data_IF_875723787713
#
_entry.id   IF_875723787713
#
_cell.length_a   1.000
_cell.length_b   1.000
_cell.length_c   1.000
_cell.angle_alpha   90.00
_cell.angle_beta   90.00
_cell.angle_gamma   90.00
#
_symmetry.space_group_name_H-M   'P 1'
#
loop_
_entity.id
_entity.type
_entity.pdbx_description
1 polymer ?
#
# COMPACT_ATOMS: atom_id res chain seq x y z
N UNK A 1 -3.04 -23.68 22.10
CA UNK A 1 -3.40 -22.45 22.16
C UNK A 1 -2.77 -22.13 20.55
N UNK A 2 -3.73 -21.91 19.31
CA UNK A 2 -2.97 -20.85 18.48
C UNK A 2 -1.96 -19.95 18.45
N UNK A 3 -0.96 -19.61 18.34
CA UNK A 3 -0.62 -18.42 18.14
C UNK A 3 -1.17 -17.15 17.19
N UNK A 4 -0.92 -16.29 17.34
CA UNK A 4 -1.38 -14.96 16.50
C UNK A 4 -1.13 -15.55 15.22
N UNK A 5 -2.32 -15.15 14.47
CA UNK A 5 -2.14 -14.95 12.75
C UNK A 5 -1.62 -13.66 12.37
N UNK A 6 -1.12 -13.74 11.10
CA UNK A 6 -1.17 -12.26 10.27
C UNK A 6 -2.15 -10.83 10.83
N UNK A 7 -3.55 -11.73 10.14
CA UNK A 7 -3.78 -10.54 10.66
C UNK A 7 -4.74 -10.23 11.92
N UNK A 8 -4.22 -11.12 12.82
CA UNK A 8 -4.46 -10.22 14.13
C UNK A 8 -2.81 -9.50 14.41
N UNK A 9 -2.08 -9.23 14.25
CA UNK A 9 -0.86 -8.90 14.06
C UNK A 9 -1.05 -7.23 13.35
N UNK A 10 -1.48 -7.70 12.20
CA UNK A 10 -1.73 -6.44 11.29
C UNK A 10 -3.01 -5.25 11.90
N UNK A 11 -3.95 -5.95 12.39
CA UNK A 11 -4.73 -5.57 13.26
C UNK A 11 -4.56 -5.05 14.65
N UNK A 12 -3.46 -4.70 14.97
CA UNK A 12 -2.79 -4.16 16.33
C UNK A 12 -2.70 -2.94 15.90
N UNK A 13 -3.62 -2.08 17.41
CA UNK A 13 -3.49 -0.79 17.22
C UNK A 13 -2.23 -0.01 16.72
N UNK A 14 -2.64 0.67 15.80
CA UNK A 14 -1.28 2.06 15.79
C UNK A 14 -1.13 3.00 17.05
N UNK A 15 0.16 3.37 17.79
CA UNK A 15 0.32 4.18 18.62
C UNK A 15 -0.37 5.87 18.02
N UNK A 16 -1.29 6.15 19.28
CA UNK A 16 -1.64 7.57 19.35
C UNK A 16 -0.85 8.80 19.27
N UNK A 17 -0.82 9.42 17.97
CA UNK A 17 0.20 10.72 18.09
C UNK A 17 -0.57 11.63 17.83
N UNK A 18 -0.42 12.60 18.59
CA UNK A 18 -0.62 14.00 19.10
C UNK A 18 0.01 14.74 18.73
N UNK A 19 -0.23 15.72 17.88
CA UNK A 19 0.24 16.86 17.57
C UNK A 19 0.57 18.06 18.36
N UNK A 20 1.72 18.19 19.19
CA UNK A 20 1.87 18.90 20.05
C UNK A 20 2.38 20.62 19.52
N UNK A 21 2.32 21.03 18.25
CA UNK A 21 2.50 22.14 17.50
C UNK A 21 1.54 22.09 16.50
N UNK A 22 1.42 22.36 15.60
CA UNK A 22 0.82 23.22 14.46
C UNK A 22 1.48 23.79 13.45
N UNK A 23 2.76 23.23 12.51
CA UNK A 23 2.92 23.80 11.75
C UNK A 23 2.34 24.09 10.59
N UNK A 24 2.46 25.62 10.42
CA UNK A 24 0.95 25.81 9.33
C UNK A 24 1.70 25.79 7.97
N UNK A 25 2.96 25.87 7.68
CA UNK A 25 3.58 25.86 6.15
C UNK A 25 3.04 24.33 5.53
N UNK A 26 2.18 24.97 4.47
CA UNK A 26 1.60 23.62 3.69
C UNK A 26 3.24 23.73 2.65
N UNK A 27 2.33 22.60 2.09
CA UNK A 27 4.22 21.71 1.16
C UNK A 27 4.17 22.87 -0.05
N UNK A 28 5.51 23.36 -0.20
CA UNK A 28 5.64 24.11 -1.57
C UNK A 28 5.46 23.07 -2.69
N UNK A 29 5.07 23.78 -3.65
CA UNK A 29 4.52 23.24 -4.91
C UNK A 29 6.34 22.84 -5.41
N UNK A 30 6.51 21.72 -6.42
CA UNK A 30 7.93 21.56 -7.42
C UNK A 30 7.31 21.12 -8.82
N UNK A 31 7.95 22.41 -9.76
CA UNK A 31 7.48 22.45 -10.93
C UNK A 31 8.29 21.14 -11.73
N UNK A 32 9.09 20.01 -10.60
CA UNK A 32 9.60 18.88 -11.30
C UNK A 32 8.91 17.82 -11.31
N UNK A 33 7.59 17.65 -10.05
CA UNK A 33 6.86 16.88 -9.63
C UNK A 33 5.77 16.62 -11.16
N UNK A 34 5.60 15.43 -10.68
CA UNK A 34 4.74 14.93 -12.21
C UNK A 34 3.33 15.43 -11.95
N UNK A 35 2.59 15.97 -13.57
CA UNK A 35 1.66 17.09 -13.78
C UNK A 35 0.36 15.87 -13.27
N UNK A 36 -0.29 15.83 -12.43
CA UNK A 36 -1.51 15.52 -12.35
C UNK A 36 -2.73 16.24 -12.19
N UNK A 37 -3.58 16.52 -12.60
CA UNK A 37 -4.80 17.02 -12.69
C UNK A 37 -6.11 16.63 -11.55
N UNK A 38 -6.79 17.28 -11.10
CA UNK A 38 -7.43 16.73 -10.27
C UNK A 38 -9.01 15.50 -10.61
N UNK A 39 -9.34 16.10 -11.80
CA UNK A 39 -10.27 15.18 -12.23
C UNK A 39 -9.72 13.58 -12.55
N UNK A 40 -8.09 13.66 -12.38
CA UNK A 40 -7.05 12.48 -13.04
C UNK A 40 -7.17 11.54 -11.33
N UNK A 41 -7.83 11.88 -10.44
CA UNK A 41 -7.56 11.62 -8.81
C UNK A 41 -8.97 10.96 -8.10
N UNK A 42 -9.21 9.85 -7.96
CA UNK A 42 -10.25 9.22 -7.52
C UNK A 42 -10.40 8.36 -6.15
N UNK A 43 -11.79 7.96 -5.35
CA UNK A 43 -11.32 7.33 -4.46
C UNK A 43 -10.75 5.74 -5.14
N UNK A 44 -9.72 5.00 -4.18
CA UNK A 44 -9.92 3.77 -4.36
C UNK A 44 -10.92 3.07 -3.94
N UNK A 45 -12.13 2.48 -4.22
CA UNK A 45 -13.70 1.63 -3.68
C UNK A 45 -13.01 0.53 -3.55
N UNK A 46 -12.49 0.06 -4.35
CA UNK A 46 -12.01 -1.76 -4.43
C UNK A 46 -10.82 -2.09 -3.62
N UNK A 47 -10.17 -0.93 -2.81
CA UNK A 47 -9.46 -1.22 -1.97
C UNK A 47 -9.64 -1.04 -0.31
N UNK A 48 -10.43 -2.34 -0.04
CA UNK A 48 -11.49 -2.51 0.92
C UNK A 48 -11.28 -3.54 2.08
N UNK A 49 -11.27 -4.08 3.26
CA UNK A 49 -10.85 -5.18 3.89
C UNK A 49 -11.80 -7.04 3.01
N UNK A 50 -13.05 -6.47 3.12
CA UNK A 50 -13.41 -7.57 2.25
C UNK A 50 -12.66 -8.22 0.77
N UNK A 51 -12.20 -7.07 0.36
CA UNK A 51 -11.63 -7.52 -1.09
C UNK A 51 -9.89 -8.09 -0.88
N UNK A 52 -9.07 -7.06 0.14
CA UNK A 52 -8.14 -7.73 0.37
C UNK A 52 -8.10 -9.25 0.87
N UNK A 53 -9.13 -9.46 2.27
CA UNK A 53 -9.05 -11.05 2.80
C UNK A 53 -9.57 -11.99 1.92
N UNK A 54 -10.60 -11.34 0.70
CA UNK A 54 -10.89 -12.13 -0.69
C UNK A 54 -9.68 -12.81 -1.19
N UNK A 55 -8.81 -11.49 -1.91
CA UNK A 55 -7.44 -11.53 -2.24
C UNK A 55 -6.59 -12.44 -1.83
N UNK A 56 -6.27 -12.48 -0.30
CA UNK A 56 -4.96 -12.77 0.29
C UNK A 56 -5.20 -13.62 1.78
N UNK A 57 -6.68 -14.01 2.01
CA UNK A 57 -7.16 -14.19 3.25
C UNK A 57 -6.56 -15.66 3.66
N UNK A 58 -5.85 -16.58 2.81
CA UNK A 58 -5.16 -17.83 3.07
C UNK A 58 -3.85 -17.66 3.57
N UNK A 59 -2.93 -16.36 3.33
CA UNK A 59 -1.88 -15.83 4.11
C UNK A 59 -2.24 -15.27 5.39
N UNK A 60 -3.38 -14.48 5.02
CA UNK A 60 -3.76 -13.42 6.52
C UNK A 60 -4.11 -14.69 7.63
N UNK A 61 -4.01 -16.04 7.16
CA UNK A 61 -4.80 -16.77 8.68
C UNK A 61 -3.14 -17.72 8.90
N UNK A 62 -1.92 -17.01 8.42
CA UNK A 62 -0.98 -17.78 8.41
C UNK A 62 -0.56 -17.07 10.35
N UNK A 63 0.11 -18.09 11.10
CA UNK A 63 0.87 -18.20 12.02
C UNK A 63 1.88 -17.26 11.61
N UNK A 64 2.02 -15.89 13.09
CA UNK A 64 3.02 -15.15 12.78
C UNK A 64 3.51 -14.58 14.10
N UNK A 65 4.39 -13.48 14.12
CA UNK A 65 4.73 -13.52 15.88
C UNK A 65 5.53 -11.89 15.67
N UNK A 66 4.97 -11.30 16.60
CA UNK A 66 6.01 -9.67 16.68
C UNK A 66 6.29 -9.58 17.97
N UNK A 67 7.25 -9.05 18.25
CA UNK A 67 8.00 -8.85 19.66
C UNK A 67 7.27 -7.50 19.64
N UNK A 68 6.38 -7.71 21.11
CA UNK A 68 4.96 -6.78 21.79
C UNK A 68 5.73 -5.18 22.27
N UNK A 69 7.47 -5.45 22.55
CA UNK A 69 7.79 -4.29 23.40
C UNK A 69 7.90 -3.32 22.66
N UNK A 70 7.39 -2.11 23.52
CA UNK A 70 7.24 -0.47 22.74
C UNK A 70 6.31 -0.36 22.00
N UNK A 71 5.53 -1.33 21.23
CA UNK A 71 4.85 -0.89 20.02
C UNK A 71 3.31 0.38 20.87
N UNK A 72 3.35 0.02 22.36
CA UNK A 72 2.10 0.91 22.52
C UNK A 72 2.32 2.22 23.20
N UNK A 73 3.53 2.46 23.26
CA UNK A 73 3.97 3.44 23.44
C UNK A 73 3.47 5.16 22.76
N UNK A 74 2.00 5.51 23.29
CA UNK A 74 1.78 7.04 23.07
C UNK A 74 2.77 8.10 22.51
N UNK A 75 2.87 8.58 21.55
CA UNK A 75 3.96 9.21 21.67
C UNK A 75 3.41 10.61 20.96
N UNK A 76 4.24 12.03 21.72
CA UNK A 76 3.83 13.39 20.87
C UNK A 76 4.12 13.33 19.52
N UNK A 77 4.23 14.32 18.57
CA UNK A 77 5.14 14.32 17.61
C UNK A 77 4.80 15.77 17.28
N UNK A 78 5.77 16.35 17.17
CA UNK A 78 5.85 17.63 17.08
C UNK A 78 6.91 18.21 15.30
N UNK A 79 7.32 17.48 15.01
CA UNK A 79 7.43 17.70 13.29
C UNK A 79 8.08 16.60 12.58
N UNK A 80 7.90 16.97 11.34
CA UNK A 80 7.82 15.31 10.53
C UNK A 80 9.33 14.78 10.80
N UNK A 81 10.25 14.75 11.50
CA UNK A 81 11.40 13.63 12.01
C UNK A 81 10.66 13.06 13.35
N UNK A 82 9.85 13.31 13.89
CA UNK A 82 9.36 12.64 15.04
C UNK A 82 8.42 11.71 14.53
N UNK A 83 7.89 11.55 13.37
CA UNK A 83 6.87 10.84 12.42
C UNK A 83 7.81 9.42 12.04
N UNK A 84 9.32 9.40 12.24
CA UNK A 84 9.87 8.36 12.19
C UNK A 84 9.47 7.32 13.48
N UNK A 85 9.20 7.78 15.02
CA UNK A 85 8.36 6.66 15.37
C UNK A 85 7.13 5.57 14.67
N UNK A 86 6.61 6.61 13.59
CA UNK A 86 5.16 6.26 13.32
C UNK A 86 5.81 4.79 12.20
N UNK A 87 7.17 5.13 11.36
CA UNK A 87 7.63 4.04 10.35
C UNK A 87 8.50 3.26 11.53
N UNK A 88 9.16 3.26 12.63
CA UNK A 88 9.81 2.15 13.51
C UNK A 88 8.76 1.28 14.20
N UNK A 89 7.26 1.75 14.34
CA UNK A 89 6.17 1.00 14.60
C UNK A 89 6.05 0.10 13.54
N UNK A 90 5.33 0.55 12.13
CA UNK A 90 4.60 0.05 11.22
C UNK A 90 5.88 -0.87 10.52
N UNK A 91 7.22 -0.93 10.71
CA UNK A 91 7.88 -1.89 10.21
C UNK A 91 7.74 -3.25 11.10
N UNK A 92 8.34 -2.89 12.60
CA UNK A 92 7.75 -4.00 13.49
C UNK A 92 6.65 -4.53 13.12
N UNK A 93 5.57 -4.34 13.37
CA UNK A 93 4.08 -5.04 12.75
C UNK A 93 4.30 -5.76 11.34
N UNK A 94 4.72 -5.27 10.59
CA UNK A 94 4.84 -5.84 9.21
C UNK A 94 6.18 -6.90 8.97
N UNK A 95 7.36 -6.52 9.81
CA UNK A 95 8.54 -7.93 10.00
C UNK A 95 8.08 -9.21 9.55
N UNK A 96 7.50 -9.91 10.16
CA UNK A 96 7.41 -11.57 10.22
C UNK A 96 6.41 -11.02 9.13
N UNK A 97 4.61 -10.71 9.34
CA UNK A 97 3.83 -10.72 8.05
C UNK A 97 4.17 -10.56 6.74
N UNK A 98 5.33 -9.79 5.85
CA UNK A 98 5.91 -9.74 4.91
C UNK A 98 6.57 -10.76 4.60
N UNK A 99 7.52 -10.95 5.63
CA UNK A 99 8.44 -12.54 5.41
C UNK A 99 7.52 -13.76 4.82
N UNK A 100 6.49 -13.97 6.00
CA UNK A 100 5.79 -14.84 5.98
C UNK A 100 4.67 -14.78 4.18
N UNK A 101 4.10 -13.59 3.99
CA UNK A 101 3.14 -13.14 3.19
C UNK A 101 4.37 -13.42 1.64
N UNK A 102 5.35 -13.09 1.65
CA UNK A 102 6.58 -12.71 0.59
C UNK A 102 6.52 -14.19 0.27
N UNK A 103 6.92 -14.85 1.18
CA UNK A 103 7.51 -16.72 0.95
C UNK A 103 6.40 -17.15 0.33
N UNK A 104 4.91 -17.09 0.66
CA UNK A 104 3.95 -17.56 -0.02
C UNK A 104 3.58 -17.43 -0.79
N UNK A 105 3.49 -16.05 -0.98
CA UNK A 105 3.23 -15.59 -2.24
C UNK A 105 4.06 -15.97 -3.23
N UNK A 106 5.30 -15.58 -3.25
CA UNK A 106 6.15 -15.69 -3.89
C UNK A 106 6.39 -17.40 -4.81
N UNK A 107 6.38 -18.30 -3.99
CA UNK A 107 6.09 -19.70 -4.46
C UNK A 107 4.99 -19.89 -5.24
N UNK A 108 3.77 -19.26 -5.01
CA UNK A 108 2.55 -19.69 -5.50
C UNK A 108 2.76 -18.74 -7.48
N UNK A 109 3.48 -17.71 -7.33
CA UNK A 109 3.93 -16.60 -8.01
C UNK A 109 5.34 -17.07 -8.84
N UNK A 110 6.23 -18.21 -8.19
CA UNK A 110 7.33 -18.90 -9.29
C UNK A 110 8.54 -17.17 -9.10
N UNK A 111 8.13 -16.51 -8.09
CA UNK A 111 8.74 -15.09 -7.79
C UNK A 111 9.18 -15.48 -5.88
N UNK A 112 10.21 -16.18 -5.56
CA UNK A 112 10.54 -15.91 -4.37
C UNK A 112 11.42 -14.23 -3.90
N UNK A 113 10.84 -13.76 -2.81
CA UNK A 113 11.66 -12.54 -2.77
C UNK A 113 11.48 -11.96 -0.76
N UNK A 114 12.60 -12.05 -0.47
CA UNK A 114 13.32 -11.15 0.61
C UNK A 114 12.78 -9.73 0.37
N UNK A 115 11.77 -9.51 1.30
CA UNK A 115 11.36 -7.57 0.49
C UNK A 115 12.38 -7.06 1.69
N UNK A 116 13.17 -6.08 1.73
CA UNK A 116 14.07 -5.20 2.68
C UNK A 116 13.19 -3.73 2.40
N UNK A 117 13.61 -2.90 3.08
CA UNK A 117 13.14 -1.46 3.17
C UNK A 117 14.34 -0.42 3.45
N UNK A 118 14.04 0.60 3.02
CA UNK A 118 15.12 1.82 3.37
C UNK A 118 14.18 3.48 3.77
N UNK A 119 14.84 4.41 4.66
CA UNK A 119 14.41 5.13 4.30
C UNK A 119 15.46 6.21 3.89
N UNK A 120 14.66 7.81 3.03
CA UNK A 120 15.37 8.77 2.73
C UNK A 120 16.62 8.18 1.31
N UNK A 121 16.03 7.43 0.89
CA UNK A 121 17.11 6.95 -0.22
C UNK A 121 16.73 7.50 -1.89
N UNK A 122 18.10 8.30 -2.29
CA UNK A 122 17.66 8.07 -4.16
C UNK A 122 17.59 7.18 -4.65
N UNK A 123 16.63 7.41 -5.78
CA UNK A 123 16.15 6.23 -6.79
C UNK A 123 17.52 5.97 -7.67
N UNK A 124 17.86 4.94 -7.59
CA UNK A 124 19.14 4.79 -8.34
C UNK A 124 18.62 4.93 -10.11
N UNK A 125 19.76 5.95 -10.22
CA UNK A 125 19.71 6.75 -11.89
C UNK A 125 19.00 7.61 -11.75
N UNK A 126 18.27 8.11 -11.14
CA UNK A 126 17.43 9.24 -10.72
C UNK A 126 17.88 10.64 -11.14
N UNK A 127 17.97 11.77 -11.91
CA UNK A 127 18.23 12.81 -12.08
C UNK A 127 18.27 13.80 -10.86
N UNK A 128 17.56 13.54 -10.06
CA UNK A 128 17.73 14.63 -8.76
C UNK A 128 16.78 13.64 -7.06
N UNK A 129 17.50 14.05 -6.63
CA UNK A 129 17.45 13.48 -5.12
C UNK A 129 15.69 13.59 -4.69
N UNK A 130 15.03 12.49 -4.47
CA UNK A 130 13.95 11.98 -4.27
C UNK A 130 14.40 11.72 -3.06
N UNK A 131 13.16 12.18 -1.67
CA UNK A 131 13.16 11.85 -0.23
C UNK A 131 11.80 10.99 -0.34
N UNK A 132 11.88 9.81 -0.17
CA UNK A 132 11.05 8.41 0.07
C UNK A 132 11.61 8.05 1.27
N UNK A 133 9.88 8.94 2.18
CA UNK A 133 9.93 8.32 3.79
C UNK A 133 9.93 6.68 4.33
N UNK A 134 9.84 5.98 3.15
CA UNK A 134 10.00 4.71 3.51
C UNK A 134 9.58 3.86 2.33
N UNK A 135 10.49 3.33 2.17
CA UNK A 135 10.74 2.17 0.31
C UNK A 135 10.45 0.96 1.17
N UNK A 136 9.81 -0.07 0.31
CA UNK A 136 10.18 -1.53 0.04
C UNK A 136 10.32 -1.89 -1.12
N UNK A 137 11.63 -2.74 -0.80
CA UNK A 137 12.10 -3.33 -2.61
C UNK A 137 12.54 -4.74 -2.42
N UNK A 138 12.82 -5.24 -3.33
CA UNK A 138 13.98 -6.67 -3.63
C UNK A 138 15.50 -6.14 -3.94
N UNK A 139 16.47 -6.67 -3.12
CA UNK A 139 18.09 -6.06 -3.37
C UNK A 139 18.35 -6.75 -4.47
N UNK A 140 18.20 -6.73 -5.74
CA UNK A 140 18.59 -6.91 -7.29
C UNK A 140 19.56 -5.73 -7.40
N UNK A 141 19.91 -6.26 -8.78
CA UNK A 141 20.60 -5.51 -9.61
C UNK A 141 20.15 -5.26 -11.43
N UNK A 142 19.44 -4.39 -11.26
CA UNK A 142 18.85 -3.73 -10.29
C UNK A 142 17.60 -3.65 -9.52
N UNK A 143 17.75 -2.72 -8.94
CA UNK A 143 16.82 -2.80 -7.68
C UNK A 143 15.26 -2.78 -7.92
N UNK A 144 14.23 -3.59 -7.72
CA UNK A 144 13.00 -3.67 -7.68
C UNK A 144 12.18 -2.54 -6.90
N UNK A 145 11.27 -1.81 -6.78
CA UNK A 145 10.92 -1.49 -5.88
C UNK A 145 9.37 -1.75 -5.86
N UNK A 146 8.99 -1.98 -4.87
CA UNK A 146 7.41 -2.42 -4.38
C UNK A 146 6.59 -1.04 -4.05
N UNK A 147 6.86 -0.31 -3.19
CA UNK A 147 5.64 0.49 -2.28
C UNK A 147 6.68 1.59 -2.09
N UNK A 148 6.66 2.95 -2.63
CA UNK A 148 6.90 4.36 -2.03
C UNK A 148 6.14 5.05 -1.43
N UNK A 149 6.86 6.10 -0.25
CA UNK A 149 5.70 6.76 0.34
C UNK A 149 6.08 8.37 0.90
N UNK A 150 5.84 9.13 1.36
CA UNK A 150 5.95 10.01 1.81
C UNK A 150 5.27 10.59 3.19
N UNK A 151 5.88 11.19 4.29
CA UNK A 151 4.92 11.62 5.57
C UNK A 151 4.66 12.78 5.13
N UNK A 152 3.57 13.19 6.01
CA UNK A 152 3.18 14.44 5.94
C UNK A 152 2.49 15.26 7.76
N UNK A 153 2.61 15.75 8.38
CA UNK A 153 1.52 16.19 9.38
C UNK A 153 0.21 16.83 8.94
N UNK A 154 -0.80 16.34 9.87
CA UNK A 154 -2.29 16.13 9.33
C UNK A 154 -2.41 18.07 9.60
N UNK A 155 -1.62 18.79 10.29
CA UNK A 155 -1.64 19.95 9.80
C UNK A 155 -1.19 21.14 8.47
N UNK A 156 -0.57 19.85 7.94
CA UNK A 156 -0.36 20.58 6.48
C UNK A 156 -0.89 20.19 5.59
N UNK A 157 -1.40 18.90 5.38
CA UNK A 157 -1.95 18.05 4.53
C UNK A 157 -2.61 17.09 5.34
N UNK A 158 -4.17 16.78 5.03
CA UNK A 158 -5.25 15.86 4.71
C UNK A 158 -5.65 15.07 3.70
N UNK A 159 -6.50 14.28 3.70
CA UNK A 159 -7.33 13.48 2.82
C UNK A 159 -8.05 14.40 2.24
N UNK A 160 -9.13 14.78 2.98
CA UNK A 160 -10.05 15.64 2.67
C UNK A 160 -9.74 16.34 1.99
N UNK A 161 -8.73 17.20 1.14
CA UNK A 161 -8.02 18.41 0.57
C UNK A 161 -8.51 17.41 -1.08
N UNK A 162 -8.15 16.02 -1.05
CA UNK A 162 -8.62 15.39 -1.96
C UNK A 162 -9.72 15.10 -2.68
N UNK A 163 -10.77 14.98 -1.39
CA UNK A 163 -12.36 14.77 -1.66
C UNK A 163 -13.01 16.05 -1.93
N UNK A 164 -12.34 17.19 -2.11
CA UNK A 164 -12.72 18.39 -2.02
C UNK A 164 -12.20 19.16 -2.91
N UNK A 165 -11.36 18.42 -3.90
CA UNK A 165 -10.45 18.46 -5.31
C UNK A 165 -9.91 19.70 -5.16
N UNK A 166 -8.83 20.25 -4.07
CA UNK A 166 -8.55 21.50 -3.30
C UNK A 166 -6.98 20.95 -4.19
N UNK A 167 -6.46 21.80 -4.88
CA UNK A 167 -5.46 21.97 -5.52
C UNK A 167 -3.89 21.80 -4.37
N UNK A 168 -3.80 22.06 -3.45
CA UNK A 168 -2.89 21.93 -2.05
C UNK A 168 -3.03 20.64 -1.73
N UNK A 169 -4.34 19.43 -1.88
CA UNK A 169 -4.14 18.43 -1.20
C UNK A 169 -3.52 17.38 -3.00
N UNK A 170 -3.55 17.92 -3.83
CA UNK A 170 -2.59 16.87 -4.78
C UNK A 170 -1.56 17.25 -5.07
N UNK A 171 -0.47 17.87 -4.01
CA UNK A 171 0.90 18.41 -4.13
C UNK A 171 1.22 16.74 -3.57
N UNK A 172 1.14 16.16 -2.24
CA UNK A 172 1.66 15.03 -2.18
C UNK A 172 1.37 13.50 -3.08
N UNK A 173 0.21 13.66 -4.16
CA UNK A 173 -0.04 12.65 -5.21
C UNK A 173 0.94 13.14 -6.03
N UNK A 174 1.12 14.35 -6.49
CA UNK A 174 2.18 14.93 -7.67
C UNK A 174 3.54 14.13 -7.20
N UNK A 175 4.26 14.44 -6.30
CA UNK A 175 5.18 14.08 -5.55
C UNK A 175 5.39 12.57 -5.24
N UNK A 176 4.65 11.71 -5.01
CA UNK A 176 4.30 10.08 -5.24
C UNK A 176 4.19 9.52 -6.23
N UNK A 177 3.95 10.27 -7.16
CA UNK A 177 3.37 9.96 -9.24
C UNK A 177 5.07 9.83 -9.89
N UNK A 178 6.00 11.47 -9.28
CA UNK A 178 7.03 11.33 -9.57
C UNK A 178 8.21 10.09 -9.39
N UNK A 179 7.75 9.88 -8.02
CA UNK A 179 8.56 8.19 -7.48
C UNK A 179 7.60 7.07 -7.63
N UNK A 180 6.61 6.83 -7.93
CA UNK A 180 6.31 5.82 -8.30
C UNK A 180 6.85 5.46 -10.03
N UNK A 181 6.39 6.64 -11.29
CA UNK A 181 7.58 6.92 -12.46
C UNK A 181 9.22 6.17 -12.27
N UNK A 182 9.85 6.95 -11.43
CA UNK A 182 11.25 6.71 -11.23
C UNK A 182 11.44 4.88 -10.47
N UNK A 183 10.67 5.04 -9.37
CA UNK A 183 10.97 3.36 -9.08
C UNK A 183 10.45 2.23 -9.82
N UNK A 184 9.39 2.98 -10.78
CA UNK A 184 8.82 1.61 -11.08
C UNK A 184 7.52 0.74 -11.06
N UNK A 185 7.11 1.61 -9.87
CA UNK A 185 5.74 0.53 -9.15
C UNK A 185 4.99 2.07 -8.85
N UNK A 186 3.45 1.10 -8.94
CA UNK A 186 2.20 2.01 -8.60
C UNK A 186 1.69 1.91 -7.26
N UNK A 187 2.26 1.24 -6.10
CA UNK A 187 1.96 1.44 -5.73
C UNK A 187 2.78 2.38 -4.28
N UNK A 188 1.90 3.43 -3.55
CA UNK A 188 2.33 4.23 -2.83
C UNK A 188 1.38 4.62 -1.51
N UNK A 189 2.00 4.84 -0.20
CA UNK A 189 1.07 6.12 0.83
C UNK A 189 1.58 7.18 1.14
N UNK A 190 1.04 7.65 1.68
CA UNK A 190 0.95 8.94 2.52
C UNK A 190 0.58 9.10 3.63
N UNK A 191 1.93 9.21 4.81
CA UNK A 191 1.22 8.77 6.21
C UNK A 191 1.33 9.93 6.71
N UNK A 192 0.55 10.14 7.73
CA UNK A 192 0.42 11.45 8.61
C UNK A 192 0.16 10.58 10.36
N UNK A 193 0.12 11.87 11.24
CA UNK A 193 -0.05 11.64 12.91
C UNK A 193 -1.86 10.76 12.47
N UNK A 194 -2.74 11.39 11.19
CA UNK A 194 -4.27 11.13 11.89
C UNK A 194 -4.85 9.73 10.96
N UNK A 195 -3.89 9.40 9.67
CA UNK A 195 -4.08 8.49 8.86
C UNK A 195 -3.21 8.21 7.96
N UNK A 196 -3.41 7.09 7.76
CA UNK A 196 -2.32 6.57 6.49
C UNK A 196 -3.45 6.65 4.71
N UNK A 197 -2.92 7.03 3.73
CA UNK A 197 -3.24 7.22 2.50
C UNK A 197 -2.93 6.40 1.38
N UNK A 198 -3.62 5.10 1.22
CA UNK A 198 -2.97 4.28 0.09
C UNK A 198 -2.88 5.09 -0.80
N UNK A 199 -2.45 4.56 -1.93
CA UNK A 199 -2.58 5.23 -3.54
C UNK A 199 -2.32 4.12 -4.70
N UNK A 200 -2.81 3.94 -5.45
CA UNK A 200 -2.19 3.23 -6.80
C UNK A 200 -2.48 4.65 -7.68
N UNK A 201 -1.47 4.46 -8.87
CA UNK A 201 -1.02 5.34 -9.77
C UNK A 201 -1.80 4.48 -11.08
N UNK A 202 -2.46 5.11 -11.97
CA UNK A 202 -2.88 4.57 -13.06
C UNK A 202 -2.19 5.66 -14.18
N UNK A 203 -2.42 5.32 -15.54
CA UNK A 203 -1.71 6.34 -16.67
C UNK A 203 -2.93 6.02 -17.92
N UNK A 204 -2.91 7.04 -18.21
CA UNK A 204 -4.33 7.56 -19.31
C UNK A 204 -3.41 6.89 -20.68
N UNK A 205 -4.34 6.75 -21.89
CA UNK A 205 -3.78 6.35 -23.03
C UNK A 205 -3.03 7.24 -23.48
N UNK A 206 -2.85 8.64 -23.13
CA UNK A 206 -1.97 9.31 -23.61
C UNK A 206 -0.47 10.06 -22.49
N UNK A 207 -0.12 8.87 -21.72
CA UNK A 207 0.83 8.99 -20.76
C UNK A 207 0.29 9.71 -19.40
N UNK A 208 -0.69 10.05 -19.35
CA UNK A 208 -0.92 11.32 -18.52
C UNK A 208 -1.40 10.38 -17.16
N UNK A 209 -0.52 10.79 -15.93
CA UNK A 209 -0.80 10.43 -14.48
C UNK A 209 -2.54 10.47 -14.17
N UNK A 210 -3.10 9.52 -13.10
CA UNK A 210 -3.81 9.36 -12.76
C UNK A 210 -3.94 8.57 -11.09
N UNK A 211 -4.06 8.91 -10.42
CA UNK A 211 -4.31 8.27 -8.96
C UNK A 211 -5.44 7.71 -8.53
N UNK A 212 -5.77 6.64 -8.15
CA UNK A 212 -6.44 6.11 -6.80
C UNK A 212 -6.05 6.17 -5.73
N UNK A 213 -7.16 6.25 -4.36
CA UNK A 213 -7.04 6.70 -3.09
C UNK A 213 -7.69 6.36 -2.24
N UNK A 214 -7.01 6.08 -1.05
CA UNK A 214 -8.59 5.54 0.16
C UNK A 214 -7.30 5.55 1.36
N UNK A 215 -8.15 6.57 2.15
CA UNK A 215 -7.79 7.45 3.43
C UNK A 215 -8.10 6.15 4.81
N UNK A 216 -7.28 5.50 5.23
CA UNK A 216 -7.34 5.03 6.63
C UNK A 216 -7.06 5.71 7.59
N UNK A 217 -8.01 5.89 8.47
CA UNK A 217 -7.48 6.24 10.00
C UNK A 217 -6.63 5.68 10.59
N UNK A 218 -6.04 6.07 11.84
CA UNK A 218 -4.96 5.52 12.15
C UNK A 218 -5.60 4.73 13.47
N UNK A 219 -6.85 5.40 14.19
CA UNK A 219 -7.20 4.35 15.59
C UNK A 219 -8.50 3.39 14.86
N UNK A 220 -8.27 2.90 13.44
CA UNK A 220 -8.92 2.02 13.47
C UNK A 220 -7.96 0.65 13.60
N UNK A 221 -8.34 -0.32 14.15
CA UNK A 221 -7.72 -1.69 14.87
C UNK A 221 -9.38 -2.38 14.92
N UNK A 222 -8.70 -3.71 15.48
CA UNK A 222 -9.21 -4.91 15.97
C UNK A 222 -9.98 -5.83 14.26
N UNK A 223 -9.89 -6.79 14.26
CA UNK A 223 -10.66 -8.12 13.89
C UNK A 223 -11.68 -7.35 12.97
N UNK A 224 -11.46 -7.51 11.57
CA UNK A 224 -12.56 -7.09 10.92
C UNK A 224 -12.96 -5.42 10.56
N UNK A 225 -11.65 -4.97 10.56
CA UNK A 225 -11.64 -3.46 10.10
C UNK A 225 -10.32 -3.60 9.61
N UNK A 226 -10.15 -3.04 8.41
CA UNK A 226 -8.94 -2.66 7.36
C UNK A 226 -8.09 -1.50 8.00
N UNK A 227 -7.06 -1.55 8.71
CA UNK A 227 -6.19 -1.35 9.31
C UNK A 227 -4.63 -0.22 8.81
N UNK A 228 -4.24 0.57 9.57
CA UNK A 228 -2.77 0.96 8.67
C UNK A 228 -1.79 -0.24 8.30
N UNK A 229 -1.23 -0.90 9.12
CA UNK A 229 -0.97 -2.57 9.17
C UNK A 229 -1.23 -3.38 8.20
N UNK A 230 -2.70 -3.38 7.84
CA UNK A 230 -3.43 -4.48 6.79
C UNK A 230 -3.19 -3.59 5.35
N UNK A 231 -3.36 -2.40 5.17
CA UNK A 231 -3.14 -1.71 4.30
C UNK A 231 -1.77 -1.55 3.91
N UNK A 232 -0.96 -1.44 4.37
CA UNK A 232 0.76 -1.20 3.87
C UNK A 232 0.78 -2.33 3.52
N UNK A 233 0.64 -3.64 4.51
CA UNK A 233 1.47 -4.63 3.86
C UNK A 233 0.24 -5.27 1.95
N UNK A 234 -0.87 -5.15 2.25
CA UNK A 234 -1.85 -5.52 1.35
C UNK A 234 -0.94 -4.59 -0.31
N UNK A 235 -0.91 -3.30 -0.33
CA UNK A 235 0.21 -2.82 -1.13
C UNK A 235 1.16 -3.77 -1.26
N UNK A 236 2.08 -4.05 -0.27
CA UNK A 236 3.31 -4.82 -0.71
C UNK A 236 2.92 -6.42 -1.46
N UNK A 237 2.13 -7.30 -0.87
CA UNK A 237 1.67 -8.10 -1.58
C UNK A 237 0.83 -7.91 -3.00
N UNK A 238 0.14 -7.57 -3.26
CA UNK A 238 -0.23 -6.45 -4.29
C UNK A 238 1.57 -6.23 -5.24
N UNK A 239 2.16 -5.45 -4.93
CA UNK A 239 3.08 -5.27 -5.57
C UNK A 239 4.07 -6.28 -5.93
N UNK A 240 4.04 -7.40 -5.22
CA UNK A 240 4.73 -8.73 -5.63
C UNK A 240 4.44 -9.33 -6.83
N UNK A 241 3.33 -9.31 -7.46
CA UNK A 241 3.02 -9.85 -9.08
C UNK A 241 3.57 -8.65 -9.84
N UNK A 242 4.59 -9.01 -10.44
CA UNK A 242 4.71 -8.29 -11.47
C UNK A 242 4.23 -7.65 -12.18
N UNK A 243 3.21 -8.58 -13.04
CA UNK A 243 2.42 -7.93 -14.23
C UNK A 243 1.50 -6.72 -13.49
N UNK A 244 1.29 -6.60 -12.22
CA UNK A 244 0.52 -5.35 -11.48
C UNK A 244 1.33 -4.47 -10.94
N UNK A 245 2.68 -4.70 -10.95
CA UNK A 245 3.86 -3.52 -10.23
C UNK A 245 3.98 -2.34 -11.09
N UNK A 246 3.94 -2.75 -12.23
CA UNK A 246 4.20 -1.15 -13.14
C UNK A 246 2.64 -0.49 -13.21
N UNK A 247 3.17 0.62 -13.88
CA UNK A 247 2.12 1.84 -13.88
C UNK A 247 1.85 1.41 -15.00
N UNK A 248 0.21 1.11 -15.22
CA UNK A 248 -0.96 0.42 -16.41
C UNK A 248 -1.40 1.54 -16.58
N UNK A 249 -2.24 1.43 -18.13
CA UNK A 249 -3.54 1.88 -17.89
C UNK A 249 -4.70 1.65 -17.28
N UNK A 250 -5.77 2.28 -17.48
CA UNK A 250 -6.79 2.45 -16.97
C UNK A 250 -7.23 0.37 -17.33
N UNK A 251 -7.77 0.55 -18.14
CA UNK A 251 -8.38 -0.66 -18.74
C UNK A 251 -7.32 -2.05 -18.61
N UNK A 252 -6.13 -2.41 -18.57
CA UNK A 252 -5.05 -3.22 -17.48
C UNK A 252 -5.43 -3.24 -16.19
N UNK A 253 -6.12 -2.07 -15.08
CA UNK A 253 -5.79 -2.25 -14.00
C UNK A 253 -7.09 -2.89 -13.80
N UNK A 254 -7.01 -4.29 -13.45
CA UNK A 254 -8.53 -5.18 -12.89
C UNK A 254 -8.50 -4.26 -11.54
N UNK A 255 -9.62 -4.87 -11.00
CA UNK A 255 -10.46 -4.24 -9.67
C UNK A 255 -9.76 -5.67 -8.81
N UNK A 256 -9.49 -5.14 -7.39
CA UNK A 256 -9.04 -6.41 -6.41
C UNK A 256 -9.78 -7.56 -6.53
N UNK A 257 -11.25 -7.22 -6.20
CA UNK A 257 -12.02 -8.37 -6.69
C UNK A 257 -12.22 -9.25 -7.63
N UNK A 258 -11.42 -9.21 -8.90
CA UNK A 258 -10.94 -10.27 -9.41
C UNK A 258 -10.55 -11.30 -9.76
N UNK A 259 -11.61 -12.22 -10.02
CA UNK A 259 -11.00 -14.31 -10.40
C UNK A 259 -10.92 -14.41 -11.71
N UNK A 260 -9.93 -15.44 -12.52
CA UNK A 260 -10.00 -16.14 -13.36
C UNK A 260 -10.98 -16.83 -13.20
N UNK A 261 -11.90 -17.77 -13.99
CA UNK A 261 -12.84 -18.83 -13.87
C UNK A 261 -11.92 -20.06 -15.22
N UNK A 262 -11.79 -21.35 -14.64
CA UNK A 262 -10.60 -21.97 -15.48
C UNK A 262 -11.51 -22.75 -15.16
N UNK A 263 -11.85 -24.02 -16.53
CA UNK A 263 -12.41 -25.41 -16.26
C UNK A 263 -11.19 -26.29 -16.62
N UNK A 264 -11.38 -27.53 -15.58
CA UNK A 264 -10.84 -28.13 -15.50
C UNK A 264 -10.75 -29.40 -16.37
N UNK A 265 -9.90 -30.42 -16.69
CA UNK A 265 -10.59 -31.52 -18.15
C UNK A 265 -11.93 -32.76 -17.55
N UNK A 266 -11.63 -32.48 -16.05
CA UNK A 266 -13.05 -32.72 -15.39
C UNK A 266 -14.66 -32.07 -15.48
N UNK A 267 -14.38 -31.27 -15.91
CA UNK A 267 -15.77 -29.99 -16.66
C UNK A 267 -15.83 -29.44 -15.16
N UNK A 268 -14.84 -29.29 -13.89
CA UNK A 268 -15.73 -28.29 -13.33
C UNK A 268 -14.68 -27.53 -12.88
N UNK A 269 -15.45 -26.17 -12.58
CA UNK A 269 -14.54 -24.78 -12.77
C UNK A 269 -14.34 -24.61 -11.23
N UNK A 270 -12.50 -24.02 -11.51
CA UNK A 270 -11.72 -23.74 -10.12
C UNK A 270 -11.91 -22.04 -10.90
N UNK A 271 -11.58 -21.12 -9.36
CA UNK A 271 -11.60 -19.54 -9.47
C UNK A 271 -10.03 -19.46 -9.18
N UNK A 272 -9.08 -18.71 -10.06
CA UNK A 272 -7.94 -18.32 -9.68
C UNK A 272 -7.65 -16.44 -9.22
N UNK A 273 -7.63 -15.93 -8.24
CA UNK A 273 -7.59 -14.69 -7.63
C UNK A 273 -6.35 -14.15 -8.66
N UNK A 274 -6.74 -12.75 -9.62
CA UNK A 274 -5.68 -12.40 -10.67
C UNK A 274 -4.13 -11.79 -9.23
N UNK A 275 -4.34 -10.99 -8.31
CA UNK A 275 -3.34 -10.53 -7.72
C UNK A 275 -2.28 -11.72 -7.09
N UNK A 276 -3.15 -13.00 -6.11
CA UNK A 276 -2.75 -13.43 -5.12
C UNK A 276 -2.34 -15.34 -5.94
N UNK A 277 -3.00 -15.68 -6.88
CA UNK A 277 -2.95 -16.64 -7.24
C UNK A 277 -3.88 -17.94 -6.57
N UNK A 278 -4.47 -17.43 -5.88
CA UNK A 278 -4.78 -17.96 -4.38
C UNK A 278 -6.22 -18.84 -5.24
N UNK A 279 -6.65 -20.06 -5.20
CA UNK A 279 -7.19 -20.83 -5.98
C UNK A 279 -9.06 -21.07 -4.94
N UNK A 280 -9.92 -21.19 -5.34
CA UNK A 280 -11.02 -21.50 -4.40
C UNK A 280 -12.16 -22.53 -5.98
N UNK A 281 -12.96 -23.54 -5.06
CA UNK A 281 -13.45 -23.79 -6.03
C UNK A 281 -15.21 -23.13 -5.91
N UNK A 282 -15.33 -22.10 -5.20
CA UNK A 282 -16.47 -21.09 -4.98
C UNK A 282 -16.37 -19.92 -5.16
N UNK A 283 -16.80 -18.35 -5.46
CA UNK A 283 -16.98 -17.03 -5.30
C UNK A 283 -17.68 -16.45 -4.26
N UNK A 284 -16.80 -16.07 -3.78
CA UNK A 284 -17.70 -15.20 -2.41
C UNK A 284 -18.56 -14.49 -2.81
N UNK A 285 -19.62 -13.82 -2.45
CA UNK A 285 -20.95 -12.09 -3.22
C UNK A 285 -19.61 -11.09 -2.94
N UNK A 286 -19.89 -10.12 -3.91
CA UNK A 286 -19.23 -9.05 -4.29
C UNK A 286 -18.13 -9.75 -5.52
N UNK A 287 -17.28 -11.30 -5.84
CA UNK A 287 -16.15 -11.31 -6.44
C UNK A 287 -16.70 -10.97 -8.04
N UNK A 288 -15.98 -10.72 -8.50
CA UNK A 288 -16.15 -10.16 -9.85
C UNK A 288 -15.08 -11.72 -10.86
N UNK A 289 -15.59 -12.28 -11.70
CA UNK A 289 -15.34 -13.27 -12.68
C UNK A 289 -14.85 -13.07 -14.14
N UNK A 290 -13.91 -13.30 -14.85
CA UNK A 290 -13.84 -13.34 -16.58
C UNK A 290 -13.49 -14.57 -16.71
N UNK A 291 -13.73 -15.48 -18.14
CA UNK A 291 -12.88 -16.57 -18.10
C UNK A 291 -11.29 -16.22 -18.65
N UNK A 292 -10.83 -17.57 -18.22
CA UNK A 292 -9.20 -17.62 -18.88
C UNK A 292 -9.42 -17.68 -20.64
#
# INVERSE_FOLDING_TARGET
MAGPTIQNILALPSPTFTLTKAPTQVPRPCDKWERILPRHVRQWDDFNLNNISSAFGDLLGQPASVAMGGLYANRGVRNLNEMNHSIDWLLRILESPVAIGSRLLGHRLGSASVIDHSRDTTFPGAKHKYESSLIFYLDTMPRIHFVVSCARLSSQWASEGLKNQEAAGLLPIRQLATYAKESGTRYSFIMTDKEVVVVRFIANSNGQYGAEWQAIPRDASGEGTLTVGLAVWALIMMSLHEQHRAVATEAETLPINLWWREQGFDGRFTYRHHLSGRELPYLYSGAVYRDS
#
